data_IF_384081709890
#
_entry.id   IF_384081709890
#
_cell.length_a   1.000
_cell.length_b   1.000
_cell.length_c   1.000
_cell.angle_alpha   90.00
_cell.angle_beta   90.00
_cell.angle_gamma   90.00
#
_symmetry.space_group_name_H-M   'P 1'
#
loop_
_entity.id
_entity.type
_entity.pdbx_description
1 polymer ?
2 water ?
#
# COMPACT_ATOMS: atom_id res chain seq x y z
N UNK A 4 1.29 -7.71 -12.15
CA UNK A 4 1.18 -7.39 -13.61
C UNK A 4 -0.26 -7.02 -13.93
N UNK A 5 -1.20 -7.69 -13.26
CA UNK A 5 -2.63 -7.46 -13.41
C UNK A 5 -2.96 -6.03 -12.99
N UNK A 6 -3.85 -5.38 -13.74
CA UNK A 6 -4.26 -4.02 -13.40
C UNK A 6 -5.54 -4.05 -12.59
N UNK A 7 -6.05 -5.26 -12.35
CA UNK A 7 -7.26 -5.45 -11.56
C UNK A 7 -6.85 -5.47 -10.10
N UNK A 8 -7.68 -4.90 -9.22
CA UNK A 8 -7.40 -4.86 -7.79
C UNK A 8 -7.13 -6.27 -7.27
N UNK A 9 -6.18 -6.36 -6.36
CA UNK A 9 -5.79 -7.61 -5.74
C UNK A 9 -5.92 -7.47 -4.24
N UNK A 10 -6.29 -8.56 -3.60
CA UNK A 10 -6.40 -8.59 -2.16
C UNK A 10 -5.12 -9.28 -1.73
N UNK A 11 -4.42 -8.68 -0.77
CA UNK A 11 -3.16 -9.21 -0.28
C UNK A 11 -3.23 -9.16 1.23
N UNK A 12 -3.01 -10.30 1.88
CA UNK A 12 -3.06 -10.36 3.33
C UNK A 12 -1.65 -10.51 3.87
N UNK A 13 -1.23 -9.53 4.65
CA UNK A 13 0.10 -9.54 5.24
C UNK A 13 -0.03 -9.75 6.74
N UNK A 14 0.90 -10.50 7.31
CA UNK A 14 0.88 -10.74 8.75
C UNK A 14 2.11 -10.13 9.37
N UNK A 15 1.93 -9.46 10.50
CA UNK A 15 3.05 -8.82 11.18
C UNK A 15 3.07 -9.08 12.67
N UNK A 16 4.28 -9.22 13.21
CA UNK A 16 4.47 -9.44 14.63
C UNK A 16 4.93 -8.16 15.30
N UNK A 17 5.26 -7.17 14.48
CA UNK A 17 5.72 -5.85 14.90
C UNK A 17 5.05 -4.84 13.96
N UNK A 18 5.19 -3.55 14.24
CA UNK A 18 4.55 -2.52 13.43
C UNK A 18 4.78 -2.54 11.92
N UNK A 19 5.97 -2.97 11.50
CA UNK A 19 6.31 -2.98 10.09
C UNK A 19 5.67 -3.98 9.16
N UNK A 20 5.24 -3.46 8.02
CA UNK A 20 4.61 -4.25 6.97
C UNK A 20 5.59 -4.57 5.83
N UNK A 21 6.72 -3.89 5.81
CA UNK A 21 7.69 -4.19 4.78
C UNK A 21 7.69 -3.35 3.52
N UNK A 22 7.03 -2.19 3.55
CA UNK A 22 6.99 -1.29 2.40
C UNK A 22 6.92 0.17 2.80
N UNK A 23 7.21 1.05 1.85
CA UNK A 23 7.18 2.48 2.11
C UNK A 23 6.11 3.11 1.22
N UNK A 24 5.34 4.05 1.76
CA UNK A 24 4.27 4.70 1.00
C UNK A 24 4.46 6.19 0.74
N UNK A 25 4.01 6.65 -0.41
CA UNK A 25 4.09 8.06 -0.76
C UNK A 25 2.70 8.50 -1.23
N UNK A 26 2.55 9.78 -1.56
CA UNK A 26 1.28 10.27 -2.04
C UNK A 26 0.40 10.71 -0.90
N UNK A 27 -0.89 10.90 -1.19
CA UNK A 27 -1.82 11.34 -0.18
C UNK A 27 -1.68 12.84 0.08
N UNK A 28 -1.06 13.53 -0.87
CA UNK A 28 -0.85 14.97 -0.78
C UNK A 28 -2.13 15.72 -1.14
N UNK A 29 -2.65 15.48 -2.34
CA UNK A 29 -3.88 16.12 -2.80
C UNK A 29 -4.75 15.13 -3.59
N UNK A 30 -5.24 14.11 -2.89
CA UNK A 30 -6.11 13.12 -3.50
C UNK A 30 -5.66 12.35 -4.73
N UNK A 31 -4.35 12.19 -4.90
CA UNK A 31 -3.83 11.46 -6.04
C UNK A 31 -3.70 9.97 -5.71
N UNK A 32 -3.90 9.63 -4.44
CA UNK A 32 -3.82 8.24 -4.03
C UNK A 32 -2.54 7.92 -3.29
N UNK A 33 -2.55 6.81 -2.56
CA UNK A 33 -1.39 6.35 -1.79
C UNK A 33 -0.71 5.24 -2.59
N UNK A 34 0.61 5.33 -2.76
CA UNK A 34 1.37 4.34 -3.54
C UNK A 34 2.52 3.75 -2.74
N UNK A 35 2.96 2.57 -3.15
CA UNK A 35 4.08 1.90 -2.50
C UNK A 35 5.28 2.33 -3.31
N UNK A 36 6.21 3.05 -2.70
CA UNK A 36 7.39 3.52 -3.41
C UNK A 36 8.53 2.52 -3.37
N UNK A 37 8.58 1.69 -2.33
CA UNK A 37 9.61 0.66 -2.25
C UNK A 37 9.31 -0.40 -1.21
N UNK A 38 9.78 -1.60 -1.52
CA UNK A 38 9.59 -2.78 -0.68
C UNK A 38 10.91 -3.05 0.05
N UNK A 39 10.84 -3.41 1.33
CA UNK A 39 12.02 -3.73 2.13
C UNK A 39 12.23 -5.24 2.16
N UNK A 40 13.46 -5.67 1.90
CA UNK A 40 13.82 -7.08 1.86
C UNK A 40 13.58 -7.80 3.17
N UNK A 41 13.01 -8.99 3.09
CA UNK A 41 12.75 -9.78 4.28
C UNK A 41 11.49 -9.47 5.06
N UNK A 42 10.89 -8.31 4.82
CA UNK A 42 9.69 -7.94 5.53
C UNK A 42 8.46 -8.61 4.93
N UNK A 43 7.33 -8.57 5.64
CA UNK A 43 6.06 -9.17 5.23
C UNK A 43 5.73 -8.93 3.75
N UNK A 44 5.77 -7.68 3.31
CA UNK A 44 5.48 -7.34 1.91
C UNK A 44 6.36 -8.11 0.95
N UNK A 45 7.67 -8.10 1.21
CA UNK A 45 8.62 -8.82 0.38
C UNK A 45 8.29 -10.31 0.36
N UNK A 46 8.14 -10.90 1.55
CA UNK A 46 7.83 -12.32 1.67
C UNK A 46 6.58 -12.77 0.92
N UNK A 47 5.53 -11.94 0.90
CA UNK A 47 4.28 -12.30 0.20
C UNK A 47 4.54 -12.39 -1.30
N UNK A 48 5.31 -11.44 -1.81
CA UNK A 48 5.65 -11.44 -3.22
C UNK A 48 4.60 -10.88 -4.15
N UNK A 49 3.55 -10.28 -3.60
CA UNK A 49 2.47 -9.72 -4.40
C UNK A 49 2.53 -8.21 -4.57
N UNK A 50 2.91 -7.53 -3.50
CA UNK A 50 3.00 -6.08 -3.50
C UNK A 50 4.30 -5.63 -4.15
N UNK A 51 4.24 -4.53 -4.90
CA UNK A 51 5.41 -4.01 -5.57
C UNK A 51 5.38 -2.48 -5.68
N UNK A 52 6.51 -1.93 -6.11
CA UNK A 52 6.64 -0.49 -6.31
C UNK A 52 5.71 -0.12 -7.46
N UNK A 53 4.89 0.90 -7.26
CA UNK A 53 3.96 1.30 -8.30
C UNK A 53 2.54 0.94 -7.95
N UNK A 54 2.39 0.07 -6.97
CA UNK A 54 1.08 -0.35 -6.51
C UNK A 54 0.42 0.79 -5.80
N UNK A 55 -0.88 0.92 -6.00
CA UNK A 55 -1.64 1.95 -5.35
C UNK A 55 -2.50 1.21 -4.37
N UNK A 56 -2.63 1.75 -3.17
CA UNK A 56 -3.42 1.11 -2.13
C UNK A 56 -4.84 1.66 -2.13
N UNK A 57 -5.76 0.82 -2.59
CA UNK A 57 -7.17 1.19 -2.66
C UNK A 57 -7.75 1.22 -1.25
N UNK A 58 -7.44 0.20 -0.45
CA UNK A 58 -7.93 0.11 0.93
C UNK A 58 -7.07 -0.77 1.82
N UNK A 59 -7.22 -0.59 3.12
CA UNK A 59 -6.49 -1.37 4.11
C UNK A 59 -7.57 -1.71 5.13
N UNK A 60 -7.99 -2.97 5.17
CA UNK A 60 -9.03 -3.41 6.11
C UNK A 60 -10.31 -2.57 5.94
N UNK A 61 -10.90 -2.62 4.75
CA UNK A 61 -12.13 -1.88 4.42
C UNK A 61 -12.02 -0.36 4.34
N UNK A 62 -11.11 0.23 5.11
CA UNK A 62 -10.89 1.67 5.11
C UNK A 62 -10.44 2.11 3.72
N UNK A 63 -11.27 2.92 3.07
CA UNK A 63 -10.98 3.42 1.73
C UNK A 63 -9.88 4.47 1.75
N UNK A 64 -8.78 4.20 1.06
CA UNK A 64 -7.67 5.14 1.00
C UNK A 64 -7.50 5.82 -0.36
N UNK A 65 -8.44 5.60 -1.28
CA UNK A 65 -8.35 6.21 -2.60
C UNK A 65 -8.05 7.70 -2.56
N UNK A 66 -8.90 8.45 -1.86
CA UNK A 66 -8.71 9.89 -1.75
C UNK A 66 -8.29 10.27 -0.34
N UNK A 67 -7.53 9.38 0.30
CA UNK A 67 -7.06 9.61 1.66
C UNK A 67 -5.84 10.50 1.66
N UNK A 68 -5.55 11.06 2.82
CA UNK A 68 -4.38 11.90 3.00
C UNK A 68 -3.30 10.99 3.58
N UNK A 69 -2.04 11.37 3.41
CA UNK A 69 -0.95 10.56 3.92
C UNK A 69 -1.17 10.23 5.40
N UNK A 70 -1.63 11.21 6.17
CA UNK A 70 -1.87 11.04 7.60
C UNK A 70 -2.91 9.94 7.91
N UNK A 71 -3.90 9.82 7.03
CA UNK A 71 -4.97 8.83 7.19
C UNK A 71 -4.47 7.47 6.80
N UNK A 72 -3.67 7.42 5.74
CA UNK A 72 -3.11 6.16 5.26
C UNK A 72 -2.27 5.60 6.40
N UNK A 73 -1.48 6.47 7.02
CA UNK A 73 -0.61 6.08 8.13
C UNK A 73 -1.39 5.54 9.32
N UNK A 74 -2.51 6.18 9.64
CA UNK A 74 -3.34 5.76 10.76
C UNK A 74 -4.01 4.42 10.47
N UNK A 75 -4.47 4.23 9.23
CA UNK A 75 -5.12 2.98 8.84
C UNK A 75 -4.15 1.81 9.01
N UNK A 76 -2.94 1.98 8.49
CA UNK A 76 -1.90 0.97 8.58
C UNK A 76 -1.54 0.70 10.05
N UNK A 77 -1.38 1.77 10.82
CA UNK A 77 -1.04 1.65 12.24
C UNK A 77 -2.03 0.80 13.05
N UNK A 78 -3.31 0.91 12.72
CA UNK A 78 -4.34 0.20 13.46
C UNK A 78 -4.90 -1.04 12.78
N UNK A 79 -4.26 -1.49 11.70
CA UNK A 79 -4.73 -2.66 10.96
C UNK A 79 -4.62 -3.98 11.74
N UNK A 80 -3.94 -3.95 12.89
CA UNK A 80 -3.79 -5.16 13.67
C UNK A 80 -2.68 -6.01 13.11
N UNK A 81 -2.71 -7.31 13.38
CA UNK A 81 -1.68 -8.19 12.88
C UNK A 81 -1.94 -8.74 11.48
N UNK A 82 -3.21 -8.89 11.12
CA UNK A 82 -3.58 -9.39 9.79
C UNK A 82 -4.06 -8.18 9.04
N UNK A 83 -3.28 -7.75 8.06
CA UNK A 83 -3.59 -6.57 7.29
C UNK A 83 -4.00 -6.93 5.88
N UNK A 84 -5.23 -6.58 5.54
CA UNK A 84 -5.80 -6.87 4.24
C UNK A 84 -5.73 -5.65 3.31
N UNK A 85 -4.79 -5.70 2.39
CA UNK A 85 -4.58 -4.63 1.46
C UNK A 85 -5.14 -4.97 0.10
N UNK A 86 -5.80 -3.99 -0.51
CA UNK A 86 -6.35 -4.15 -1.83
C UNK A 86 -5.47 -3.19 -2.60
N UNK A 87 -4.62 -3.73 -3.45
CA UNK A 87 -3.72 -2.88 -4.21
C UNK A 87 -4.06 -3.02 -5.68
N UNK A 88 -3.70 -2.00 -6.45
CA UNK A 88 -3.94 -2.00 -7.88
C UNK A 88 -2.64 -1.49 -8.49
N UNK A 89 -2.06 -2.29 -9.36
CA UNK A 89 -0.80 -1.95 -9.98
C UNK A 89 -0.95 -0.93 -11.10
N UNK A 90 -0.56 0.31 -10.82
CA UNK A 90 -0.62 1.36 -11.82
C UNK A 90 0.64 2.22 -11.78
N UNK A 91 1.69 1.75 -12.46
CA UNK A 91 3.00 2.40 -12.57
C UNK A 91 2.99 3.73 -13.30
N UNK A 92 2.29 3.78 -14.44
CA UNK A 92 2.19 4.98 -15.26
C UNK A 92 1.81 6.19 -14.41
N UNK A 93 0.78 6.01 -13.61
CA UNK A 93 0.28 7.04 -12.73
C UNK A 93 1.31 7.38 -11.64
N UNK A 94 1.96 6.35 -11.10
CA UNK A 94 2.97 6.54 -10.08
C UNK A 94 4.04 7.44 -10.64
N UNK A 95 4.54 7.10 -11.83
CA UNK A 95 5.56 7.90 -12.51
C UNK A 95 4.99 9.29 -12.68
N UNK A 96 3.97 9.37 -13.52
CA UNK A 96 3.27 10.60 -13.84
C UNK A 96 3.08 11.54 -12.66
N UNK A 97 2.96 10.98 -11.46
CA UNK A 97 2.72 11.79 -10.28
C UNK A 97 3.88 11.93 -9.28
N UNK A 98 4.82 11.00 -9.29
CA UNK A 98 5.91 11.05 -8.31
C UNK A 98 7.33 10.97 -8.83
N UNK A 99 7.53 10.22 -9.91
CA UNK A 99 8.86 10.07 -10.47
C UNK A 99 9.00 10.91 -11.73
#
# INVERSE_FOLDING_TARGET
DDEITREPRKVVLHRGSTGLGFNIVGGEDGEGIFISFILAGGPADLSGELRKGDRIISVNSVDLRAASHEQAAAALKNAGQAVTIVAQYRPEEYSRQHA
#
